data_IF_599626177138
#
_entry.id   IF_599626177138
#
_cell.length_a   1.000
_cell.length_b   1.000
_cell.length_c   1.000
_cell.angle_alpha   90.00
_cell.angle_beta   90.00
_cell.angle_gamma   90.00
#
_symmetry.space_group_name_H-M   'P 1'
#
loop_
_entity.id
_entity.type
_entity.pdbx_description
1 polymer ?
#
# COMPACT_ATOMS: atom_id res chain seq x y z
N UNK A 1 31.77 -1.65 26.41
CA UNK A 1 30.39 -0.81 26.31
C UNK A 1 30.59 0.03 24.99
N UNK A 2 29.93 -0.34 24.17
CA UNK A 2 29.47 0.66 22.85
C UNK A 2 28.72 1.45 22.87
N UNK A 3 28.82 2.59 22.57
CA UNK A 3 27.91 3.40 22.38
C UNK A 3 27.43 3.45 20.70
N UNK A 4 26.42 2.86 21.39
CA UNK A 4 25.45 3.09 19.20
C UNK A 4 25.23 4.14 19.23
N UNK A 5 25.69 5.38 18.85
CA UNK A 5 25.07 6.78 17.66
C UNK A 5 24.25 5.98 16.75
N UNK A 6 23.04 6.03 17.10
CA UNK A 6 21.74 5.87 15.85
C UNK A 6 21.89 7.68 15.13
N UNK A 7 22.14 8.31 14.29
CA UNK A 7 21.44 9.31 13.40
C UNK A 7 20.32 9.02 12.30
N UNK A 8 19.63 7.94 12.75
CA UNK A 8 18.24 8.04 12.20
C UNK A 8 17.51 8.56 12.42
N UNK A 9 16.98 9.77 12.17
CA UNK A 9 15.73 10.50 12.80
C UNK A 9 14.67 9.71 13.13
N UNK A 10 14.45 9.22 14.16
CA UNK A 10 12.84 8.52 14.35
C UNK A 10 11.61 9.08 13.65
N UNK A 11 10.98 8.18 13.30
CA UNK A 11 9.24 8.80 12.83
C UNK A 11 8.83 9.90 13.92
N UNK A 12 9.29 11.20 13.88
CA UNK A 12 8.78 11.91 14.66
C UNK A 12 6.67 12.07 14.44
N UNK A 13 6.97 12.46 13.04
CA UNK A 13 5.11 12.01 12.98
C UNK A 13 4.51 11.91 11.34
N UNK A 14 3.56 11.37 11.09
CA UNK A 14 3.01 11.07 9.74
C UNK A 14 1.94 12.02 9.53
N UNK A 15 1.89 12.92 8.27
CA UNK A 15 0.81 13.57 8.09
C UNK A 15 0.17 12.86 6.13
N UNK A 16 -1.04 12.69 6.32
CA UNK A 16 -1.54 12.62 4.43
C UNK A 16 -1.49 13.95 3.94
N UNK A 17 -0.68 13.63 2.92
CA UNK A 17 -0.84 14.86 1.66
C UNK A 17 -2.36 15.51 1.82
N UNK A 18 -2.25 17.19 1.47
CA UNK A 18 -3.38 18.09 2.01
C UNK A 18 -4.46 17.31 1.46
N UNK A 19 -5.69 17.47 2.23
CA UNK A 19 -7.22 17.21 1.54
C UNK A 19 -7.33 15.44 1.92
N UNK A 20 -6.37 14.90 1.99
CA UNK A 20 -6.28 13.44 2.43
C UNK A 20 -6.21 13.03 3.13
N UNK A 21 -6.88 11.56 3.69
CA UNK A 21 -7.15 10.55 4.57
C UNK A 21 -5.56 9.62 4.23
N UNK A 22 -4.69 8.89 5.75
CA UNK A 22 -4.25 7.91 5.29
C UNK A 22 -5.25 6.95 4.80
N UNK A 23 -4.64 6.09 3.65
CA UNK A 23 -5.41 4.84 2.86
C UNK A 23 -6.00 5.32 2.10
N UNK A 24 -5.84 6.73 1.66
CA UNK A 24 -6.62 7.43 -0.10
C UNK A 24 -5.74 7.29 -0.58
N UNK A 25 -6.01 7.09 -1.80
CA UNK A 25 -5.62 6.71 -3.27
C UNK A 25 -5.10 7.92 -3.81
N UNK A 26 -3.88 7.91 -4.02
CA UNK A 26 -3.21 9.04 -4.45
C UNK A 26 -2.69 8.94 -6.26
N UNK A 27 -2.80 7.63 -6.71
CA UNK A 27 -3.05 7.44 -7.97
C UNK A 27 -3.87 5.63 -7.93
N UNK A 28 -4.54 6.42 -8.99
CA UNK A 28 -5.95 5.36 -9.12
C UNK A 28 -5.42 4.65 -10.31
N UNK A 29 -5.68 3.09 -9.95
CA UNK A 29 -5.75 2.07 -11.28
C UNK A 29 -6.32 2.74 -12.68
N UNK A 30 -5.85 1.73 -13.75
CA UNK A 30 -6.44 2.05 -15.26
C UNK A 30 -8.05 1.21 -14.72
N UNK A 31 -8.88 1.58 -15.66
CA UNK A 31 -10.34 0.74 -15.57
C UNK A 31 -10.47 -0.75 -15.93
N UNK A 32 -9.38 -0.81 -16.79
CA UNK A 32 -8.85 -2.85 -17.32
C UNK A 32 -7.38 -2.69 -17.59
N UNK A 33 -6.96 -3.55 -17.21
CA UNK A 33 -5.71 -4.14 -17.96
C UNK A 33 -5.58 -5.13 -18.57
N UNK A 34 -4.74 -5.68 -19.29
CA UNK A 34 -4.55 -7.12 -20.05
C UNK A 34 -3.33 -7.99 -19.21
N UNK A 35 -3.92 -8.77 -19.25
CA UNK A 35 -2.70 -10.22 -18.67
C UNK A 35 -1.44 -9.87 -19.12
N UNK A 36 -0.29 -10.31 -18.31
CA UNK A 36 1.21 -9.49 -19.10
C UNK A 36 1.74 -7.65 -18.75
N UNK A 37 0.29 -7.08 -18.44
CA UNK A 37 0.51 -5.76 -17.97
C UNK A 37 0.79 -5.67 -16.36
N UNK A 38 1.45 -4.13 -15.90
CA UNK A 38 1.74 -4.41 -14.91
C UNK A 38 0.55 -3.02 -14.03
N UNK A 39 -0.18 -3.31 -13.33
CA UNK A 39 -1.17 -2.20 -12.30
C UNK A 39 -0.27 -1.54 -11.23
N UNK A 40 -0.33 -0.35 -11.64
CA UNK A 40 0.70 1.03 -10.58
C UNK A 40 -0.28 1.61 -9.63
N UNK A 41 -0.43 1.37 -8.50
CA UNK A 41 -1.20 2.38 -7.86
C UNK A 41 -0.43 3.11 -6.59
N UNK A 42 -0.65 4.21 -6.37
CA UNK A 42 -0.66 4.91 -4.68
C UNK A 42 -1.57 5.39 -3.93
N UNK A 43 -0.83 4.90 -2.84
CA UNK A 43 -1.95 5.59 -1.34
C UNK A 43 -0.70 6.59 -0.75
N UNK A 44 -1.33 7.16 0.19
CA UNK A 44 -1.08 7.96 1.38
C UNK A 44 -0.83 7.41 2.48
N UNK A 45 0.77 6.98 2.63
CA UNK A 45 0.84 6.29 4.24
C UNK A 45 1.85 6.46 5.36
N UNK A 46 1.69 5.94 6.26
CA UNK A 46 2.91 5.91 7.25
C UNK A 46 3.73 5.60 7.03
N UNK A 47 5.07 5.54 7.90
CA UNK A 47 6.15 4.61 7.78
C UNK A 47 6.01 3.59 8.10
N UNK A 48 6.90 2.38 7.31
CA UNK A 48 6.56 1.14 7.61
C UNK A 48 7.07 0.87 9.33
N UNK A 49 8.13 1.67 9.42
CA UNK A 49 8.42 1.66 11.09
C UNK A 49 7.65 1.30 12.29
N UNK A 50 6.67 1.96 12.16
CA UNK A 50 5.46 2.27 12.96
C UNK A 50 5.42 0.94 13.18
N UNK A 51 4.61 -0.15 12.27
CA UNK A 51 4.25 -1.49 12.16
C UNK A 51 5.54 -2.39 11.32
N UNK A 52 5.99 -3.23 11.48
CA UNK A 52 6.68 -3.94 10.77
C UNK A 52 5.87 -5.50 10.32
N UNK A 53 4.63 -5.31 10.68
CA UNK A 53 3.62 -6.45 10.58
C UNK A 53 3.93 -7.82 10.05
N UNK A 54 4.26 -8.24 10.77
CA UNK A 54 5.17 -9.48 11.04
C UNK A 54 3.96 -10.75 11.23
N UNK A 55 3.99 -11.12 10.45
CA UNK A 55 2.43 -12.53 10.17
C UNK A 55 1.40 -12.02 9.47
N UNK A 56 1.31 -10.70 8.99
CA UNK A 56 0.03 -9.90 8.24
C UNK A 56 0.57 -9.01 6.67
N UNK A 57 0.56 -8.27 6.19
CA UNK A 57 0.78 -8.02 5.09
C UNK A 57 0.27 -6.50 4.62
N UNK A 58 1.14 -5.28 4.00
CA UNK A 58 1.21 -4.32 3.80
C UNK A 58 0.50 -4.04 2.12
N UNK A 59 0.14 -4.81 1.56
CA UNK A 59 -0.73 -5.32 -0.02
C UNK A 59 -1.46 -6.33 0.14
N UNK A 60 -2.68 -6.35 -0.41
CA UNK A 60 -3.47 -7.42 -0.98
C UNK A 60 -4.14 -6.74 -2.29
N UNK A 61 -3.85 -7.98 -3.42
CA UNK A 61 -4.27 -7.72 -4.66
C UNK A 61 -5.80 -8.80 -4.27
N UNK A 62 -7.34 -8.16 -4.44
CA UNK A 62 -8.28 -8.66 -4.54
C UNK A 62 -9.00 -9.34 -5.14
N UNK A 63 -9.30 -10.17 -5.79
CA UNK A 63 -11.00 -10.49 -6.80
C UNK A 63 -12.16 -10.33 -6.04
N UNK A 64 -12.89 -10.20 -6.51
CA UNK A 64 -14.67 -10.04 -6.70
C UNK A 64 -15.10 -11.48 -7.41
N UNK A 65 -15.41 -12.31 -6.05
CA UNK A 65 -15.91 -13.40 -6.84
C UNK A 65 -17.77 -13.84 -5.75
N UNK A 66 -18.50 -13.81 -6.19
CA UNK A 66 -19.83 -13.78 -5.61
C UNK A 66 -20.52 -13.30 -4.84
N UNK A 67 -19.90 -11.52 -5.31
CA UNK A 67 -20.24 -10.69 -5.03
C UNK A 67 -19.18 -10.25 -3.32
N UNK A 68 -18.26 -11.07 -3.40
CA UNK A 68 -17.58 -11.29 -2.24
C UNK A 68 -15.99 -10.68 -2.96
N UNK A 69 -15.24 -10.20 -2.06
CA UNK A 69 -13.90 -9.73 -2.29
C UNK A 69 -13.30 -10.81 -1.52
N UNK A 70 -12.08 -11.36 -2.42
CA UNK A 70 -11.59 -12.29 -1.75
C UNK A 70 -9.85 -12.15 -2.46
N UNK A 71 -8.87 -11.97 -1.06
CA UNK A 71 -7.37 -12.03 -1.44
C UNK A 71 -7.02 -13.03 -2.21
N UNK A 72 -6.18 -12.84 -3.55
CA UNK A 72 -5.53 -13.93 -4.15
C UNK A 72 -3.92 -13.56 -4.44
N UNK A 73 -3.63 -12.43 -4.06
CA UNK A 73 -2.00 -11.88 -3.51
C UNK A 73 -2.03 -11.58 -2.63
N UNK A 74 -0.55 -10.75 -1.89
CA UNK A 74 0.05 -10.35 -0.96
C UNK A 74 1.07 -10.01 -1.39
N UNK A 75 2.00 -8.99 -0.28
CA UNK A 75 3.19 -8.66 -0.37
C UNK A 75 4.58 -9.51 -0.08
N UNK A 76 4.04 -10.95 0.02
CA UNK A 76 4.94 -12.02 -0.36
C UNK A 76 5.00 -13.39 -1.95
N UNK A 77 3.90 -12.62 -2.48
CA UNK A 77 3.95 -12.95 -3.82
C UNK A 77 4.65 -12.43 -4.48
N UNK A 78 5.25 -12.84 -5.40
CA UNK A 78 6.68 -12.16 -6.57
C UNK A 78 6.02 -11.39 -7.31
N UNK A 79 4.10 -11.35 -7.75
CA UNK A 79 3.88 -10.28 -8.80
C UNK A 79 3.86 -9.15 -8.42
N UNK A 80 3.56 -8.83 -6.74
CA UNK A 80 3.22 -7.71 -5.94
C UNK A 80 4.77 -7.34 -5.74
N UNK A 81 4.90 -5.67 -5.43
CA UNK A 81 5.94 -4.71 -4.78
C UNK A 81 5.08 -3.93 -4.03
N UNK A 82 5.22 -3.52 -2.76
CA UNK A 82 5.72 -2.49 -1.84
C UNK A 82 6.87 -1.75 -1.48
N UNK A 83 6.57 -0.45 -2.28
CA UNK A 83 7.39 0.57 -2.09
C UNK A 83 6.82 1.43 -1.46
N UNK A 84 7.62 1.83 -0.02
CA UNK A 84 7.32 3.23 0.78
C UNK A 84 8.51 4.39 0.26
N UNK A 85 8.03 5.89 -0.19
CA UNK A 85 9.00 6.72 -0.16
C UNK A 85 8.14 7.36 0.41
N UNK A 86 9.04 8.87 1.07
CA UNK A 86 8.99 10.00 1.65
C UNK A 86 8.67 10.81 0.67
N UNK A 87 7.59 11.72 0.50
CA UNK A 87 7.30 12.72 -0.66
C UNK A 87 7.72 14.00 0.01
N UNK A 88 8.12 14.59 1.97
CA UNK A 88 8.35 15.20 2.45
C UNK A 88 9.09 15.28 3.68
N UNK A 89 10.20 15.57 4.17
CA UNK A 89 10.93 15.24 5.16
C UNK A 89 9.77 16.33 6.50
N UNK A 90 9.95 17.65 5.91
CA UNK A 90 9.07 18.14 6.79
C UNK A 90 7.81 18.63 7.33
N UNK A 91 6.86 18.09 6.65
CA UNK A 91 5.66 17.59 7.01
C UNK A 91 5.15 16.39 6.78
N UNK A 92 6.48 15.28 7.33
CA UNK A 92 6.33 13.82 7.55
C UNK A 92 5.23 13.59 6.34
N UNK A 93 5.17 13.56 5.34
CA UNK A 93 4.15 12.96 4.12
C UNK A 93 5.17 11.56 3.36
N UNK A 94 4.22 10.58 3.23
CA UNK A 94 4.41 9.21 2.65
C UNK A 94 3.67 8.74 1.92
N UNK A 95 4.50 8.19 0.83
CA UNK A 95 3.18 7.10 -0.48
C UNK A 95 3.50 5.56 -0.08
N UNK A 96 2.79 4.67 -0.16
CA UNK A 96 3.27 3.35 -0.64
C UNK A 96 3.01 3.77 -2.15
N UNK A 97 3.90 3.05 -2.99
CA UNK A 97 3.42 2.83 -4.53
C UNK A 97 3.29 1.28 -4.44
N UNK A 98 2.67 0.61 -4.57
CA UNK A 98 1.87 -0.51 -4.92
C UNK A 98 1.79 -1.41 -6.69
N UNK A 99 2.66 -1.81 -6.96
CA UNK A 99 2.76 -2.37 -8.05
C UNK A 99 2.35 -4.45 -8.23
N UNK A 100 1.68 -4.44 -8.94
CA UNK A 100 0.67 -5.78 -9.49
C UNK A 100 1.55 -6.46 -10.84
N UNK A 101 2.42 -7.12 -10.79
CA UNK A 101 2.57 -7.57 -12.69
C UNK A 101 1.44 -8.63 -12.58
N UNK A 102 0.28 -8.66 -13.61
CA UNK A 102 -0.36 -9.62 -13.90
C UNK A 102 0.11 -10.88 -14.95
N UNK A 103 0.26 -11.66 -14.15
CA UNK A 103 0.77 -12.91 -14.36
C UNK A 103 -0.32 -13.59 -16.31
N UNK A 104 -0.14 -14.17 -16.88
CA UNK A 104 -0.41 -14.64 -17.99
C UNK A 104 -1.28 -15.14 -18.04
N UNK A 105 -1.71 -16.14 -17.02
CA UNK A 105 -2.61 -17.34 -15.90
C UNK A 105 -3.71 -16.47 -15.18
N UNK A 106 -3.25 -15.18 -15.27
CA UNK A 106 -4.53 -14.82 -14.29
C UNK A 106 -5.65 -14.78 -14.81
N UNK A 107 -6.82 -14.56 -13.77
CA UNK A 107 -8.20 -15.22 -14.00
C UNK A 107 -8.62 -13.80 -14.28
N UNK A 108 -9.41 -14.30 -15.81
CA UNK A 108 -9.90 -13.00 -15.86
C UNK A 108 -11.00 -12.27 -14.88
N UNK A 109 -11.20 -11.28 -14.72
CA UNK A 109 -12.12 -10.92 -13.66
C UNK A 109 -12.25 -9.42 -13.15
N UNK A 110 -12.99 -9.25 -11.96
CA UNK A 110 -12.69 -8.10 -11.54
C UNK A 110 -11.81 -7.38 -10.24
N UNK A 111 -11.11 -6.84 -10.02
CA UNK A 111 -10.31 -6.85 -8.66
C UNK A 111 -10.00 -5.50 -8.60
N UNK A 112 -8.98 -5.26 -7.39
CA UNK A 112 -9.04 -3.61 -6.62
C UNK A 112 -7.33 -4.25 -5.87
N UNK A 113 -6.90 -3.57 -5.20
CA UNK A 113 -5.59 -3.24 -4.54
C UNK A 113 -6.24 -2.65 -3.15
N UNK A 114 -5.72 -3.59 -2.70
CA UNK A 114 -5.53 -2.97 -0.91
C UNK A 114 -4.90 -2.62 -0.17
N UNK A 115 -4.54 -1.32 0.35
CA UNK A 115 -3.18 -1.09 1.66
C UNK A 115 -3.75 -1.62 2.71
N UNK A 116 -2.55 -2.19 3.65
CA UNK A 116 -2.44 -1.87 5.32
C UNK A 116 -1.59 -1.07 5.58
N UNK A 117 -1.60 -0.19 6.48
CA UNK A 117 -0.46 0.44 7.24
C UNK A 117 -0.88 1.23 8.12
N UNK A 118 0.02 2.06 9.19
CA UNK A 118 0.14 2.60 10.64
C UNK A 118 0.58 3.55 10.38
N UNK A 119 -0.08 4.80 10.86
CA UNK A 119 0.16 6.20 11.18
C UNK A 119 0.09 6.59 12.54
N UNK A 120 1.79 7.59 12.80
CA UNK A 120 2.17 8.31 14.02
C UNK A 120 1.24 9.43 13.80
N UNK A 121 0.72 9.91 14.63
CA UNK A 121 0.47 11.15 14.93
C UNK A 121 1.18 11.90 15.80
N UNK A 122 1.01 13.05 16.20
CA UNK A 122 1.84 14.15 16.85
C UNK A 122 1.72 13.74 18.08
N UNK A 123 0.89 12.82 19.01
CA UNK A 123 0.96 12.73 20.20
C UNK A 123 1.66 11.12 20.70
N UNK A 124 2.10 10.66 19.28
CA UNK A 124 2.98 9.46 19.43
C UNK A 124 1.88 8.29 19.16
N UNK A 125 0.57 8.22 19.33
CA UNK A 125 -0.15 7.44 19.24
C UNK A 125 -0.05 7.17 17.57
N UNK A 126 0.15 5.47 17.36
CA UNK A 126 -0.18 4.98 16.24
C UNK A 126 -1.48 3.99 16.17
N UNK A 127 -1.95 4.36 14.48
CA UNK A 127 -3.02 3.50 14.14
C UNK A 127 -2.97 2.82 13.16
N UNK A 128 -3.85 1.80 12.79
CA UNK A 128 -4.20 1.03 11.60
C UNK A 128 -4.75 1.87 11.34
N UNK A 129 -4.78 1.60 9.75
CA UNK A 129 -5.80 2.19 8.48
C UNK A 129 -5.64 1.06 7.25
N UNK A 130 -6.35 1.10 6.86
CA UNK A 130 -7.02 0.61 5.23
C UNK A 130 -7.46 1.22 4.29
N UNK A 131 -7.02 1.01 3.17
CA UNK A 131 -7.28 1.59 1.79
C UNK A 131 -7.29 0.71 0.95
N UNK A 132 -8.56 1.37 0.01
CA UNK A 132 -8.45 0.55 -1.04
C UNK A 132 -9.13 1.30 -2.03
N UNK A 133 -8.19 0.75 -3.36
CA UNK A 133 -8.85 1.57 -4.70
C UNK A 133 -9.85 0.92 -5.43
N UNK A 134 -10.78 2.08 -6.11
CA UNK A 134 -11.66 1.17 -7.09
C UNK A 134 -11.63 0.32 -7.91
N UNK A 135 -12.52 -0.42 -8.53
CA UNK A 135 -12.13 -2.02 -8.88
C UNK A 135 -11.97 -1.22 -10.66
N UNK A 136 -11.38 -2.52 -10.66
CA UNK A 136 -10.66 -2.65 -12.59
C UNK A 136 -10.66 -3.85 -12.87
N UNK A 137 -10.79 -3.77 -13.99
CA UNK A 137 -10.59 -5.42 -14.42
C UNK A 137 -9.40 -6.15 -15.76
N UNK A 138 -9.52 -7.36 -15.21
CA UNK A 138 -8.50 -7.93 -15.96
C UNK A 138 -8.86 -8.60 -17.17
N UNK A 139 -8.70 -8.61 -18.82
CA UNK A 139 -8.86 -9.12 -19.65
C UNK A 139 -8.15 -9.94 -20.21
N UNK A 140 -8.45 -10.73 -21.32
CA UNK A 140 -7.71 -11.60 -21.90
C UNK A 140 -6.57 -11.35 -22.27
#
# INVERSE_FOLDING_TARGET
SGRQFTFQTGVVYDNPPAGKAFGGVLKAPETSYARGSTATVEFATGHPKNNVRRGSTFLEVQRLENGTWQRVLDDGDWETTYRWTRLNGLTGTSKATITWDIAADTVPGTYRIVHHGDAKNLLGKITPFTGATGSFTVSS
#
